data_IF_826814437858
#
_entry.id   IF_826814437858
#
_cell.length_a   1.000
_cell.length_b   1.000
_cell.length_c   1.000
_cell.angle_alpha   90.00
_cell.angle_beta   90.00
_cell.angle_gamma   90.00
#
_symmetry.space_group_name_H-M   'P 1'
#
loop_
_entity.id
_entity.type
_entity.pdbx_description
1 polymer ?
#
# COMPACT_ATOMS: atom_id res chain seq x y z
N UNK A 1 -7.22 -3.00 13.76
CA UNK A 1 -7.42 -1.79 14.85
C UNK A 1 -5.70 -2.18 15.87
N UNK A 2 -5.12 -0.89 15.89
CA UNK A 2 -3.94 -0.58 16.52
C UNK A 2 -3.13 -1.97 16.95
N UNK A 3 -2.88 -2.36 16.20
CA UNK A 3 -1.89 -3.81 16.02
C UNK A 3 -2.61 -4.71 17.20
N UNK A 4 -3.74 -5.25 17.49
CA UNK A 4 -4.32 -6.36 17.69
C UNK A 4 -4.88 -7.32 17.15
N UNK A 5 -4.52 -8.19 17.32
CA UNK A 5 -5.47 -9.73 16.72
C UNK A 5 -6.33 -9.70 17.19
N UNK A 6 -7.49 -10.22 16.57
CA UNK A 6 -9.02 -10.20 16.88
C UNK A 6 -10.08 -11.39 16.62
N UNK A 7 -10.27 -12.02 17.04
CA UNK A 7 -11.33 -13.17 16.47
C UNK A 7 -12.65 -12.19 17.00
N UNK A 8 -13.63 -12.68 15.89
CA UNK A 8 -14.95 -11.25 15.95
C UNK A 8 -16.08 -12.40 16.53
N UNK A 9 -16.55 -11.28 17.57
CA UNK A 9 -18.11 -11.81 18.48
C UNK A 9 -18.80 -12.87 17.60
N UNK A 10 -19.34 -12.31 16.35
CA UNK A 10 -19.99 -13.50 15.79
C UNK A 10 -19.22 -14.60 15.33
N UNK A 11 -17.97 -14.77 14.93
CA UNK A 11 -17.13 -16.47 14.85
C UNK A 11 -17.50 -16.79 16.16
N UNK A 12 -17.24 -16.11 17.36
CA UNK A 12 -17.71 -16.76 18.77
C UNK A 12 -18.61 -17.27 19.55
N UNK A 13 -19.82 -16.63 18.81
CA UNK A 13 -21.14 -16.60 18.95
C UNK A 13 -21.21 -17.91 17.78
N UNK A 14 -21.22 -18.44 16.77
CA UNK A 14 -21.40 -19.45 16.07
C UNK A 14 -20.55 -20.17 15.82
N UNK A 15 -19.33 -20.17 16.22
CA UNK A 15 -18.56 -21.70 16.24
C UNK A 15 -18.16 -21.72 17.83
N UNK A 16 -18.21 -21.27 18.88
CA UNK A 16 -17.70 -21.33 20.23
C UNK A 16 -16.24 -20.96 20.24
N UNK A 17 -15.41 -21.98 20.84
CA UNK A 17 -14.06 -22.18 21.25
C UNK A 17 -13.50 -22.07 19.94
N UNK A 18 -12.67 -21.36 19.88
CA UNK A 18 -11.77 -20.56 18.64
C UNK A 18 -10.46 -21.20 19.37
N UNK A 19 -9.43 -21.50 18.49
CA UNK A 19 -7.92 -21.51 18.48
C UNK A 19 -7.23 -21.17 17.46
N UNK A 20 -6.13 -20.42 17.41
CA UNK A 20 -5.65 -19.95 16.13
C UNK A 20 -4.26 -20.10 16.54
N UNK A 21 -3.68 -20.44 15.55
CA UNK A 21 -2.13 -20.31 15.60
C UNK A 21 -1.67 -18.76 14.23
N UNK A 22 -0.54 -18.73 14.19
CA UNK A 22 0.00 -17.41 13.76
C UNK A 22 1.60 -17.73 12.77
N UNK A 23 1.31 -17.59 12.04
CA UNK A 23 2.31 -17.32 11.11
C UNK A 23 3.00 -16.08 10.84
N UNK A 24 4.13 -15.38 11.32
CA UNK A 24 4.50 -14.23 10.62
C UNK A 24 4.93 -14.38 9.51
N UNK A 25 5.07 -13.35 8.52
CA UNK A 25 5.34 -13.19 7.21
C UNK A 25 6.65 -12.16 7.18
N UNK A 26 7.94 -13.43 6.81
CA UNK A 26 9.00 -12.31 7.02
C UNK A 26 9.77 -12.46 5.48
N UNK A 27 10.23 -10.92 4.97
CA UNK A 27 11.62 -10.86 3.84
C UNK A 27 12.35 -12.13 4.06
N UNK A 28 12.77 -12.50 3.06
CA UNK A 28 13.74 -13.42 2.50
C UNK A 28 14.74 -12.34 2.36
N UNK A 29 16.00 -12.89 1.05
CA UNK A 29 16.72 -12.18 0.71
C UNK A 29 16.38 -11.56 -0.47
N UNK A 30 16.88 -9.94 -0.65
CA UNK A 30 16.03 -9.45 -1.50
C UNK A 30 14.10 -9.41 -1.51
N UNK A 31 14.05 -8.70 -3.01
CA UNK A 31 12.73 -8.65 -3.18
C UNK A 31 11.59 -9.50 -3.40
N UNK A 32 12.83 -11.21 -4.12
CA UNK A 32 11.98 -11.87 -4.21
C UNK A 32 11.60 -12.74 -3.26
N UNK A 33 11.88 -12.80 -2.44
CA UNK A 33 11.55 -14.00 -1.30
C UNK A 33 10.72 -13.26 -0.21
N UNK A 34 9.92 -14.46 0.18
CA UNK A 34 8.79 -14.32 1.29
C UNK A 34 8.35 -15.11 1.79
N UNK A 35 8.77 -15.73 3.26
CA UNK A 35 7.92 -16.73 3.78
C UNK A 35 7.40 -16.55 5.32
N UNK A 36 7.05 -18.06 5.57
CA UNK A 36 6.25 -17.90 6.95
C UNK A 36 7.25 -18.14 7.31
N UNK A 37 7.35 -17.21 8.96
CA UNK A 37 7.92 -17.31 10.53
C UNK A 37 7.67 -18.91 10.99
N UNK A 38 8.54 -19.19 12.05
CA UNK A 38 8.13 -20.20 13.24
C UNK A 38 6.61 -19.74 13.39
N UNK A 39 5.58 -21.04 13.60
CA UNK A 39 4.17 -20.50 14.22
C UNK A 39 3.82 -20.27 15.59
N UNK A 40 3.22 -19.57 16.21
CA UNK A 40 2.70 -18.84 17.46
C UNK A 40 1.75 -19.47 17.76
N UNK A 41 2.11 -20.48 18.78
CA UNK A 41 0.70 -21.09 19.75
C UNK A 41 0.60 -20.82 21.39
N UNK A 42 -0.92 -20.23 21.44
CA UNK A 42 -1.84 -20.06 20.94
C UNK A 42 -1.90 -19.01 20.51
N UNK A 43 -2.48 -18.06 19.38
CA UNK A 43 -2.77 -17.26 19.18
C UNK A 43 -4.25 -16.53 19.37
N UNK A 44 -3.92 -16.13 21.16
CA UNK A 44 -4.96 -15.63 21.39
C UNK A 44 -5.74 -14.36 21.17
N UNK A 45 -7.28 -14.06 21.04
CA UNK A 45 -7.93 -12.67 20.82
C UNK A 45 -7.16 -11.78 22.27
N UNK A 46 -6.91 -10.60 21.48
CA UNK A 46 -6.19 -9.42 22.31
C UNK A 46 -5.11 -9.42 21.99
N UNK A 47 -4.21 -10.37 21.81
CA UNK A 47 -3.07 -10.86 21.27
C UNK A 47 -2.15 -9.30 20.86
N UNK A 48 -1.55 -8.88 21.11
CA UNK A 48 -0.56 -7.99 20.22
C UNK A 48 0.08 -8.44 18.72
N UNK A 49 0.00 -8.14 17.77
CA UNK A 49 0.67 -8.42 16.52
C UNK A 49 2.14 -8.28 16.72
N UNK A 50 2.96 -9.31 16.29
CA UNK A 50 4.44 -9.62 16.35
C UNK A 50 4.94 -9.31 14.65
N UNK A 51 4.18 -9.11 13.40
CA UNK A 51 4.43 -8.60 12.66
C UNK A 51 2.90 -8.13 11.80
N UNK A 52 3.48 -7.59 10.82
CA UNK A 52 2.33 -6.11 10.11
C UNK A 52 1.39 -7.45 9.01
N UNK A 53 2.20 -8.28 8.72
CA UNK A 53 1.45 -9.63 7.73
C UNK A 53 2.11 -10.78 8.48
N UNK A 54 0.71 -11.71 8.26
CA UNK A 54 0.64 -12.77 8.54
C UNK A 54 -0.47 -14.02 8.24
N UNK A 55 -0.04 -15.25 8.49
CA UNK A 55 -1.04 -16.02 7.94
C UNK A 55 -1.64 -16.33 9.18
N UNK A 56 -3.32 -16.74 9.32
CA UNK A 56 -4.14 -17.30 10.70
C UNK A 56 -4.59 -18.54 9.90
N UNK A 57 -4.34 -19.54 10.76
CA UNK A 57 -4.85 -20.77 10.93
C UNK A 57 -6.21 -21.20 12.16
N UNK A 58 -7.32 -21.38 12.55
CA UNK A 58 -7.73 -21.60 13.56
C UNK A 58 -8.91 -22.57 13.58
N UNK A 59 -8.88 -23.43 14.46
CA UNK A 59 -9.81 -24.48 14.43
C UNK A 59 -10.84 -24.26 15.64
N UNK A 60 -12.20 -24.66 15.45
CA UNK A 60 -13.32 -24.47 16.62
C UNK A 60 -13.40 -25.64 17.03
N UNK A 61 -13.77 -25.69 18.37
CA UNK A 61 -14.59 -27.08 19.27
C UNK A 61 -15.02 -28.07 18.27
N UNK A 62 -15.86 -27.46 17.32
CA UNK A 62 -16.61 -28.19 16.47
C UNK A 62 -15.83 -28.89 15.13
N UNK A 63 -14.46 -28.38 15.42
CA UNK A 63 -13.23 -28.99 13.87
C UNK A 63 -13.52 -28.15 12.87
N UNK A 64 -14.30 -27.40 13.04
CA UNK A 64 -14.37 -26.30 11.68
C UNK A 64 -13.09 -25.44 11.63
N UNK A 65 -12.70 -25.37 10.44
CA UNK A 65 -11.37 -25.00 10.14
C UNK A 65 -11.11 -23.15 9.51
N UNK A 66 -10.77 -22.55 9.45
CA UNK A 66 -10.47 -20.81 9.00
C UNK A 66 -8.53 -21.01 8.71
N UNK A 67 -8.01 -20.70 7.56
CA UNK A 67 -7.37 -20.46 7.25
C UNK A 67 -7.69 -18.67 5.93
N UNK A 68 -6.49 -18.14 6.55
CA UNK A 68 -6.11 -17.48 5.76
C UNK A 68 -5.19 -15.72 5.83
N UNK A 69 -4.60 -14.95 5.06
CA UNK A 69 -3.32 -14.60 5.20
C UNK A 69 -3.77 -12.63 5.60
N UNK A 70 -3.57 -12.02 6.39
CA UNK A 70 -4.61 -11.10 6.97
C UNK A 70 -2.58 -10.07 6.88
N UNK A 71 -3.19 -8.48 7.00
CA UNK A 71 -2.52 -7.41 7.42
C UNK A 71 -2.93 -6.60 8.39
N UNK A 72 -2.29 -5.74 9.09
CA UNK A 72 -2.53 -4.77 10.29
C UNK A 72 -0.97 -4.30 10.38
N UNK A 73 -0.46 -3.30 11.24
CA UNK A 73 0.52 -2.79 11.43
C UNK A 73 1.15 -2.90 13.23
N UNK A 74 2.20 -4.29 12.93
CA UNK A 74 2.62 -4.20 14.45
C UNK A 74 3.25 -3.12 14.82
N UNK A 75 3.26 -2.97 16.59
CA UNK A 75 4.11 -1.63 16.91
C UNK A 75 5.30 -2.13 17.12
N UNK A 76 5.63 -1.26 16.64
CA UNK A 76 8.11 -0.89 16.84
C UNK A 76 8.40 0.01 18.13
N UNK A 77 8.90 -0.71 18.72
CA UNK A 77 9.40 0.52 19.77
C UNK A 77 10.16 1.40 19.26
N UNK A 78 11.33 1.07 18.20
CA UNK A 78 12.30 1.53 17.56
C UNK A 78 11.68 3.31 16.77
N UNK A 79 10.79 2.27 15.60
CA UNK A 79 10.18 3.17 15.11
C UNK A 79 9.38 5.01 15.62
N UNK A 80 8.84 4.10 17.14
CA UNK A 80 8.22 5.31 18.02
C UNK A 80 9.51 6.05 19.02
N UNK A 81 10.82 5.24 19.20
CA UNK A 81 11.39 5.95 19.73
C UNK A 81 12.11 7.45 18.73
N UNK A 82 12.31 6.92 17.30
CA UNK A 82 12.99 7.56 15.97
C UNK A 82 12.62 9.22 16.13
N UNK A 83 11.03 9.13 15.89
CA UNK A 83 10.09 10.32 15.86
C UNK A 83 10.41 11.10 17.48
N UNK A 84 10.69 10.73 18.35
CA UNK A 84 11.54 11.62 19.78
C UNK A 84 12.95 11.74 19.94
N UNK A 85 13.41 11.09 19.40
CA UNK A 85 15.21 11.41 18.87
C UNK A 85 15.56 12.68 17.65
N UNK A 86 15.05 12.39 16.89
CA UNK A 86 15.13 13.45 15.58
C UNK A 86 14.00 14.40 15.67
N UNK A 87 14.43 15.51 15.92
CA UNK A 87 13.52 16.44 15.98
C UNK A 87 13.58 17.15 14.67
N UNK A 88 12.28 17.23 14.05
CA UNK A 88 12.52 18.55 13.21
C UNK A 88 13.51 19.55 13.53
N UNK A 89 13.67 20.67 12.12
CA UNK A 89 14.24 21.89 12.48
C UNK A 89 12.54 22.78 12.53
N UNK A 90 13.46 23.81 13.73
CA UNK A 90 12.20 24.51 13.98
C UNK A 90 11.66 25.20 12.86
N UNK A 91 12.33 25.52 11.95
CA UNK A 91 11.43 25.85 10.84
C UNK A 91 10.67 25.35 9.66
N UNK A 92 10.63 23.63 10.32
CA UNK A 92 10.11 22.54 9.42
C UNK A 92 8.17 22.46 9.76
N UNK A 93 7.55 22.81 8.43
CA UNK A 93 6.51 22.60 8.50
C UNK A 93 5.89 21.22 9.33
N UNK A 94 6.73 19.88 9.03
CA UNK A 94 6.59 19.11 10.28
C UNK A 94 4.71 17.88 9.52
N UNK A 95 4.82 18.49 7.84
CA UNK A 95 3.47 17.51 7.43
C UNK A 95 3.96 16.11 7.51
N UNK A 96 3.05 15.52 7.67
CA UNK A 96 2.39 13.82 7.09
C UNK A 96 2.58 14.20 5.32
N UNK A 97 3.08 13.14 4.76
CA UNK A 97 2.88 13.14 3.22
C UNK A 97 1.63 11.67 3.08
N UNK A 98 1.16 11.78 2.32
CA UNK A 98 0.13 10.44 1.82
C UNK A 98 0.34 11.13 0.34
N UNK A 99 0.87 9.66 -0.72
CA UNK A 99 0.68 9.63 -2.16
C UNK A 99 -0.32 8.72 -1.87
N UNK A 100 -1.20 8.93 -3.12
CA UNK A 100 -1.75 7.17 -3.11
C UNK A 100 -2.27 7.70 -4.84
N UNK A 101 -1.74 6.69 -5.62
CA UNK A 101 -1.78 6.68 -6.81
C UNK A 101 -2.48 5.48 -7.17
N UNK A 102 -2.87 5.70 -8.71
CA UNK A 102 -3.78 4.62 -9.51
C UNK A 102 -2.42 4.18 -10.65
N UNK A 103 -2.28 3.07 -11.07
CA UNK A 103 -2.10 2.73 -12.56
C UNK A 103 -2.91 2.45 -13.52
N UNK A 104 -2.24 3.36 -14.97
CA UNK A 104 -3.31 3.31 -16.29
C UNK A 104 -4.44 4.26 -15.70
N UNK A 105 -4.22 5.07 -15.29
CA UNK A 105 -5.50 6.29 -15.11
C UNK A 105 -5.32 7.30 -15.49
N UNK A 106 -5.93 7.48 -16.51
CA UNK A 106 -6.04 9.10 -17.35
C UNK A 106 -7.20 9.72 -16.67
N UNK A 107 -6.91 11.32 -16.66
CA UNK A 107 -7.84 12.17 -16.04
C UNK A 107 -9.27 12.15 -16.46
N UNK A 108 -9.70 11.73 -17.44
CA UNK A 108 -10.61 11.30 -17.73
C UNK A 108 -11.28 10.08 -17.31
N UNK A 109 -10.84 8.74 -17.03
CA UNK A 109 -11.06 7.90 -15.99
C UNK A 109 -11.41 7.82 -14.57
N UNK A 110 -10.67 9.15 -14.07
CA UNK A 110 -10.84 9.73 -12.65
C UNK A 110 -12.14 10.96 -12.81
N UNK A 111 -12.31 11.19 -13.85
CA UNK A 111 -13.61 12.12 -13.42
C UNK A 111 -15.11 11.22 -13.75
N UNK A 112 -14.78 10.12 -14.31
CA UNK A 112 -15.92 8.92 -14.15
C UNK A 112 -15.97 7.79 -13.64
N UNK A 113 -15.13 7.50 -13.29
CA UNK A 113 -14.87 6.09 -12.44
C UNK A 113 -14.83 6.36 -10.92
N UNK A 114 -14.20 7.50 -10.71
CA UNK A 114 -14.30 8.21 -9.03
C UNK A 114 -14.84 9.16 -8.71
N UNK A 115 -15.70 9.49 -8.96
CA UNK A 115 -16.82 10.48 -8.95
C UNK A 115 -17.26 11.05 -7.55
N UNK A 116 -16.80 9.94 -6.63
CA UNK A 116 -17.33 9.86 -4.73
C UNK A 116 -15.76 10.77 -4.34
N UNK A 117 -15.13 9.54 -4.56
CA UNK A 117 -13.28 10.52 -4.46
C UNK A 117 -13.21 11.72 -4.95
N UNK A 118 -13.64 11.71 -5.39
CA UNK A 118 -12.87 13.39 -6.64
C UNK A 118 -14.07 14.04 -5.81
N UNK A 119 -15.42 14.19 -5.91
CA UNK A 119 -16.20 15.17 -5.15
C UNK A 119 -15.87 15.87 -3.84
N UNK A 120 -15.24 14.26 -2.84
CA UNK A 120 -15.20 14.95 -1.66
C UNK A 120 -13.84 15.45 -1.30
N UNK A 121 -12.65 15.21 -2.20
CA UNK A 121 -11.53 15.82 -2.19
C UNK A 121 -11.49 17.30 -3.04
N UNK A 122 -12.44 17.60 -3.57
CA UNK A 122 -12.80 18.75 -4.31
C UNK A 122 -13.21 19.80 -3.77
N UNK A 123 -14.71 18.98 -3.10
CA UNK A 123 -15.61 20.51 -2.42
C UNK A 123 -15.54 19.90 -1.13
N UNK A 124 -15.15 18.62 -0.82
CA UNK A 124 -15.08 18.63 1.40
C UNK A 124 -13.52 19.06 1.62
N UNK A 125 -12.54 18.72 0.67
CA UNK A 125 -10.90 18.98 1.04
C UNK A 125 -10.22 20.27 0.69
N UNK A 126 -11.21 20.84 0.20
CA UNK A 126 -10.92 21.95 -1.20
C UNK A 126 -9.63 21.89 -2.02
N UNK A 127 -9.18 20.60 -2.37
CA UNK A 127 -8.20 20.01 -3.14
C UNK A 127 -8.22 20.78 -4.29
N UNK A 128 -6.71 20.95 -4.96
CA UNK A 128 -7.10 21.34 -6.11
C UNK A 128 -6.71 20.07 -7.45
N UNK A 129 -7.36 19.91 -8.64
CA UNK A 129 -6.82 19.14 -9.30
C UNK A 129 -5.74 20.00 -10.77
N UNK A 130 -4.71 19.60 -10.69
CA UNK A 130 -3.39 20.07 -11.48
C UNK A 130 -4.09 19.53 -12.77
N UNK A 131 -4.80 20.65 -13.57
CA UNK A 131 -5.61 20.40 -15.05
C UNK A 131 -4.42 19.53 -15.92
N UNK A 132 -3.22 20.47 -15.50
CA UNK A 132 -1.93 20.76 -16.58
C UNK A 132 -0.57 19.87 -16.32
N UNK A 133 -1.20 18.71 -15.20
CA UNK A 133 -0.03 17.36 -14.74
C UNK A 133 -0.36 16.80 -15.99
N UNK A 134 0.94 16.55 -16.60
CA UNK A 134 1.48 15.27 -17.58
C UNK A 134 2.55 14.28 -17.46
N UNK A 135 2.63 13.52 -18.11
CA UNK A 135 3.50 12.07 -17.77
C UNK A 135 4.96 12.70 -18.06
N UNK A 136 5.79 12.10 -17.24
CA UNK A 136 7.22 12.53 -18.00
C UNK A 136 7.85 11.04 -18.75
N UNK A 137 7.14 10.01 -18.39
CA UNK A 137 7.38 8.87 -19.38
C UNK A 137 5.63 8.12 -19.55
N UNK A 138 6.07 6.77 -20.89
CA UNK A 138 4.61 6.31 -21.01
C UNK A 138 4.89 5.02 -19.84
N UNK A 139 5.76 4.98 -19.26
CA UNK A 139 5.15 3.36 -18.08
C UNK A 139 5.89 4.04 -16.63
N UNK A 140 4.91 2.95 -15.87
CA UNK A 140 4.92 3.34 -14.55
C UNK A 140 6.50 3.83 -13.69
N UNK A 141 7.50 2.90 -14.62
CA UNK A 141 8.76 3.26 -13.45
C UNK A 141 9.31 4.58 -14.38
N UNK A 142 9.08 5.02 -15.89
CA UNK A 142 9.61 6.04 -15.96
C UNK A 142 8.50 7.15 -15.27
N UNK A 143 7.33 7.17 -14.97
CA UNK A 143 6.86 7.90 -14.04
C UNK A 143 7.02 8.20 -12.66
N UNK A 144 7.15 7.22 -11.88
CA UNK A 144 7.39 7.59 -10.85
C UNK A 144 8.94 7.27 -10.10
N UNK A 145 9.94 7.05 -10.97
CA UNK A 145 11.19 7.02 -10.39
C UNK A 145 11.44 8.74 -10.45
N UNK A 146 10.96 10.14 -11.46
CA UNK A 146 10.88 10.98 -11.27
C UNK A 146 10.56 11.94 -9.83
N UNK A 147 9.44 11.10 -9.44
CA UNK A 147 8.34 11.88 -8.59
C UNK A 147 9.10 11.27 -7.38
N UNK A 148 9.78 9.87 -7.57
CA UNK A 148 10.02 9.41 -5.86
C UNK A 148 11.42 9.81 -5.73
N UNK A 149 12.43 9.87 -6.78
CA UNK A 149 13.86 10.49 -7.06
C UNK A 149 14.60 11.75 -7.58
N UNK A 150 13.31 12.27 -8.11
CA UNK A 150 13.54 13.65 -8.42
C UNK A 150 14.76 13.60 -9.90
N UNK A 151 14.65 12.30 -10.36
CA UNK A 151 15.88 11.66 -11.70
C UNK A 151 14.75 11.12 -12.65
N UNK A 152 15.00 10.64 -13.69
CA UNK A 152 14.89 9.52 -14.54
C UNK A 152 15.75 8.67 -14.84
N UNK A 153 15.07 7.76 -15.39
CA UNK A 153 16.19 6.61 -15.44
C UNK A 153 17.70 7.03 -16.19
N UNK A 154 17.76 7.77 -17.20
CA UNK A 154 18.53 7.72 -17.44
C UNK A 154 19.88 8.52 -16.76
N UNK A 155 19.31 9.40 -15.81
CA UNK A 155 19.89 10.07 -14.85
C UNK A 155 20.31 9.07 -13.56
N UNK A 156 20.25 7.80 -13.79
CA UNK A 156 20.19 6.81 -12.80
C UNK A 156 21.46 5.67 -12.87
N UNK A 157 21.71 5.21 -12.21
CA UNK A 157 22.75 3.30 -12.47
C UNK A 157 21.54 3.02 -13.38
N UNK A 158 22.07 1.92 -14.37
CA UNK A 158 21.43 0.91 -14.32
C UNK A 158 21.10 0.00 -13.80
N UNK A 159 19.16 -0.63 -13.24
CA UNK A 159 18.66 -1.09 -12.58
C UNK A 159 18.19 -2.41 -13.60
N UNK A 160 18.72 -2.31 -14.83
CA UNK A 160 17.63 -3.71 -15.56
C UNK A 160 17.82 -4.93 -15.53
N UNK A 161 16.66 -5.44 -15.09
CA UNK A 161 16.99 -7.21 -15.07
C UNK A 161 18.18 -7.79 -16.28
N UNK A 162 18.27 -7.27 -17.36
CA UNK A 162 18.76 -7.44 -18.56
C UNK A 162 20.36 -7.37 -18.35
N UNK A 163 20.68 -5.92 -17.87
CA UNK A 163 21.95 -6.02 -18.23
C UNK A 163 22.96 -6.60 -16.97
N UNK A 164 23.86 -7.05 -17.31
CA UNK A 164 24.77 -7.64 -16.16
C UNK A 164 25.50 -6.92 -15.33
N UNK A 165 25.75 -5.78 -15.30
CA UNK A 165 26.16 -4.56 -14.83
C UNK A 165 25.34 -3.89 -13.49
N UNK A 166 23.85 -3.86 -14.02
CA UNK A 166 23.33 -3.27 -13.60
C UNK A 166 22.93 -3.98 -11.77
N UNK A 167 22.71 -2.92 -11.02
CA UNK A 167 22.31 -2.91 -9.75
C UNK A 167 21.09 -3.05 -8.98
N UNK A 168 20.61 -3.17 -8.11
CA UNK A 168 19.71 -3.19 -7.28
C UNK A 168 19.18 -1.90 -7.16
N UNK A 169 18.37 -1.02 -6.57
CA UNK A 169 17.84 0.05 -7.21
C UNK A 169 17.71 0.66 -5.56
N UNK A 170 18.16 0.48 -4.51
CA UNK A 170 18.79 0.51 -2.92
C UNK A 170 19.72 2.29 -3.13
N UNK A 171 20.80 2.11 -4.22
CA UNK A 171 21.85 3.44 -4.21
C UNK A 171 20.66 5.02 -4.77
N UNK A 172 19.45 4.55 -5.28
CA UNK A 172 18.56 5.26 -5.91
C UNK A 172 18.28 6.53 -4.43
N UNK A 173 18.48 7.90 -5.10
CA UNK A 173 18.15 9.05 -4.31
C UNK A 173 16.89 9.24 -3.62
N UNK A 174 16.17 8.03 -3.04
CA UNK A 174 14.62 7.97 -2.88
C UNK A 174 14.45 8.91 -1.70
N UNK A 175 13.05 9.44 -1.58
CA UNK A 175 12.49 10.29 -1.11
C UNK A 175 12.39 9.75 0.28
N UNK A 176 11.78 8.65 0.30
CA UNK A 176 11.28 8.50 1.53
C UNK A 176 12.85 7.93 2.10
N UNK A 177 13.85 7.88 1.74
CA UNK A 177 15.49 8.00 2.70
C UNK A 177 14.97 9.00 3.41
N UNK A 178 15.04 10.72 2.63
CA UNK A 178 15.19 11.60 3.05
C UNK A 178 14.40 11.62 4.24
N UNK A 179 12.92 11.21 4.35
CA UNK A 179 11.84 11.14 5.47
C UNK A 179 12.26 10.40 6.68
N UNK A 180 12.87 9.47 6.16
CA UNK A 180 13.37 8.56 7.40
C UNK A 180 14.87 9.23 7.70
N UNK A 181 15.50 9.47 7.55
CA UNK A 181 16.35 10.21 8.08
C UNK A 181 16.05 11.60 9.03
N UNK A 182 14.90 12.46 8.32
CA UNK A 182 14.09 13.40 9.58
C UNK A 182 13.19 13.11 10.27
N UNK A 183 13.08 11.36 10.69
CA UNK A 183 12.22 11.17 11.84
C UNK A 183 10.98 10.09 11.49
N UNK A 184 10.64 10.29 9.78
CA UNK A 184 9.43 10.02 9.85
C UNK A 184 9.33 8.50 9.61
N UNK A 185 7.92 7.92 9.73
CA UNK A 185 7.97 6.67 9.26
C UNK A 185 7.31 6.52 8.09
N UNK A 186 7.81 5.73 7.44
CA UNK A 186 8.42 5.56 6.07
C UNK A 186 7.39 4.49 5.37
N UNK A 187 6.50 4.24 4.50
CA UNK A 187 5.83 3.28 4.20
C UNK A 187 5.32 3.20 2.43
N UNK A 188 5.19 1.86 1.96
CA UNK A 188 5.37 2.05 0.61
C UNK A 188 4.40 0.58 0.56
N UNK A 189 2.91 0.27 -0.59
CA UNK A 189 2.32 -0.40 -0.98
C UNK A 189 1.91 -0.60 -2.24
N UNK A 190 1.87 -1.74 -3.06
CA UNK A 190 1.72 -1.88 -4.23
C UNK A 190 1.19 -3.04 -4.47
N UNK A 191 0.40 -3.53 -5.18
CA UNK A 191 -0.51 -4.59 -5.53
C UNK A 191 0.02 -5.05 -6.55
N UNK A 192 -0.60 -6.53 -7.47
CA UNK A 192 0.09 -7.27 -8.37
C UNK A 192 1.28 -7.47 -8.34
N UNK A 193 2.04 -7.90 -7.13
CA UNK A 193 3.12 -7.96 -7.27
C UNK A 193 4.52 -8.96 -8.05
N UNK A 194 3.64 -9.51 -8.86
CA UNK A 194 4.31 -9.82 -10.20
C UNK A 194 4.75 -8.90 -10.67
N UNK A 195 4.06 -8.10 -11.46
CA UNK A 195 4.39 -7.13 -12.26
C UNK A 195 5.02 -5.72 -11.30
N UNK A 196 5.06 -5.48 -10.35
CA UNK A 196 5.38 -4.20 -8.93
C UNK A 196 6.60 -3.58 -10.09
N UNK A 197 6.30 -2.27 -9.77
CA UNK A 197 6.94 -1.23 -10.94
C UNK A 197 8.50 -1.49 -10.80
N UNK A 198 9.16 -1.62 -9.93
CA UNK A 198 10.01 -1.49 -9.39
C UNK A 198 11.18 -2.92 -9.56
N UNK A 199 10.28 -3.93 -9.71
CA UNK A 199 10.48 -5.39 -9.76
C UNK A 199 10.17 -6.12 -11.07
N UNK A 200 9.40 -5.96 -12.02
CA UNK A 200 8.99 -6.22 -13.16
C UNK A 200 10.01 -5.86 -14.00
N UNK A 201 10.91 -5.06 -14.57
CA UNK A 201 11.95 -4.51 -14.94
C UNK A 201 12.95 -4.30 -14.33
N UNK A 202 13.23 -3.37 -13.52
CA UNK A 202 14.27 -3.82 -12.18
C UNK A 202 14.37 -4.50 -11.94
N UNK A 203 16.20 -4.81 -11.02
CA UNK A 203 16.43 -5.84 -10.05
C UNK A 203 16.00 -5.65 -8.97
N UNK A 204 14.62 -5.05 -8.20
CA UNK A 204 14.18 -4.63 -7.28
C UNK A 204 15.14 -3.98 -6.05
N UNK A 205 14.55 -3.90 -4.51
CA UNK A 205 15.23 -3.84 -3.75
C UNK A 205 15.93 -4.87 -2.94
N UNK A 206 17.28 -4.93 -2.97
CA UNK A 206 17.73 -5.94 -1.72
C UNK A 206 17.67 -5.63 -0.58
N UNK A 207 17.54 -4.84 0.03
CA UNK A 207 17.02 -4.23 1.36
C UNK A 207 15.74 -3.73 1.23
N UNK A 208 14.70 -3.47 2.26
CA UNK A 208 13.90 -2.92 2.39
C UNK A 208 13.59 -2.07 2.49
N UNK A 209 13.07 -1.08 1.36
CA UNK A 209 12.86 0.40 1.09
C UNK A 209 12.45 1.26 2.51
N UNK A 210 11.53 0.77 3.07
CA UNK A 210 10.46 1.50 3.84
C UNK A 210 10.08 0.88 5.57
N UNK A 211 9.91 1.79 5.91
CA UNK A 211 9.79 1.01 7.54
C UNK A 211 8.82 -0.19 7.59
N UNK A 212 7.88 0.64 6.45
CA UNK A 212 6.47 -0.70 6.46
C UNK A 212 6.08 -1.02 4.97
N UNK A 213 6.74 -2.24 4.53
CA UNK A 213 6.19 -2.64 2.84
C UNK A 213 4.91 -3.83 3.22
N UNK A 214 3.96 -3.38 1.95
CA UNK A 214 3.16 -4.50 1.60
C UNK A 214 3.32 -5.67 0.89
N UNK A 215 4.91 -5.34 0.40
CA UNK A 215 5.51 -6.22 -0.73
C UNK A 215 5.24 -7.81 -0.67
N UNK A 216 5.86 -8.26 1.08
CA UNK A 216 5.44 -9.28 1.31
C UNK A 216 4.01 -10.16 1.67
N UNK A 217 2.99 -9.22 1.79
CA UNK A 217 1.89 -9.83 2.00
C UNK A 217 1.22 -10.17 0.98
N UNK A 218 1.41 -9.06 -0.30
CA UNK A 218 0.91 -9.53 -1.97
C UNK A 218 1.79 -11.09 -2.48
N UNK A 219 2.84 -10.73 -2.34
CA UNK A 219 3.42 -11.94 -2.22
C UNK A 219 3.21 -13.39 -2.47
N UNK A 220 2.68 -13.24 -0.69
CA UNK A 220 2.10 -14.96 -0.31
C UNK A 220 0.78 -14.48 -0.22
N UNK A 221 -0.38 -13.17 -0.42
CA UNK A 221 -1.61 -13.46 -0.93
C UNK A 221 -1.68 -13.71 -2.26
N UNK A 222 -1.24 -13.45 -3.14
CA UNK A 222 -1.32 -13.48 -4.48
C UNK A 222 -2.10 -15.17 -5.03
N UNK A 223 -0.90 -15.92 -4.80
CA UNK A 223 -0.34 -17.23 -5.17
C UNK A 223 -1.96 -18.01 -4.33
N UNK A 224 -2.62 -17.18 -3.74
CA UNK A 224 -4.28 -17.93 -2.75
C UNK A 224 -5.57 -17.75 -3.13
N UNK A 225 -4.98 -16.49 -3.94
CA UNK A 225 -6.82 -15.57 -4.70
C UNK A 225 -7.49 -16.53 -5.87
N UNK A 226 -6.60 -17.81 -6.22
CA UNK A 226 -7.51 -18.91 -6.56
C UNK A 226 -8.56 -19.47 -5.93
N UNK A 227 -8.42 -19.47 -4.49
CA UNK A 227 -9.07 -19.67 -3.67
C UNK A 227 -10.39 -19.01 -2.96
N UNK A 228 -10.66 -18.19 -3.43
CA UNK A 228 -11.33 -16.85 -3.36
C UNK A 228 -12.19 -16.63 -4.25
N UNK A 229 -13.49 -15.79 -3.78
CA UNK A 229 -14.45 -15.23 -5.08
C UNK A 229 -13.24 -14.24 -5.23
N UNK A 230 -13.63 -13.70 -7.07
CA UNK A 230 -13.09 -12.56 -7.52
C UNK A 230 -12.71 -11.47 -7.02
N UNK A 231 -11.96 -10.64 -6.70
CA UNK A 231 -11.23 -9.64 -5.83
C UNK A 231 -11.23 -9.83 -4.72
N UNK A 232 -11.32 -10.82 -3.70
CA UNK A 232 -11.67 -11.34 -2.40
C UNK A 232 -10.26 -11.91 -1.95
N UNK A 233 -9.89 -12.17 -0.25
CA UNK A 233 -9.27 -12.87 0.04
C UNK A 233 -9.73 -13.12 1.62
N UNK A 234 -10.26 -14.46 1.36
CA UNK A 234 -11.31 -14.86 2.40
C UNK A 234 -12.55 -14.07 1.97
N UNK A 235 -13.84 -13.15 3.22
CA UNK A 235 -14.26 -12.77 2.84
C UNK A 235 -14.46 -11.19 3.19
N UNK A 236 -13.27 -10.66 2.66
CA UNK A 236 -12.99 -9.39 2.51
C UNK A 236 -12.20 -9.02 1.08
N UNK A 237 -12.73 -7.69 0.70
CA UNK A 237 -12.13 -6.93 -0.47
C UNK A 237 -10.57 -7.49 -0.62
N UNK A 238 -9.78 -7.34 -1.95
CA UNK A 238 -8.85 -7.35 -1.61
C UNK A 238 -8.14 -5.72 -1.48
N UNK A 239 -8.82 -4.65 -1.97
CA UNK A 239 -8.29 -3.33 -2.28
C UNK A 239 -8.56 -2.73 -0.51
N UNK A 240 -9.92 -2.90 -0.23
CA UNK A 240 -10.07 -2.61 1.02
C UNK A 240 -9.25 -3.08 2.18
N UNK A 241 -8.38 -4.49 2.43
CA UNK A 241 -6.82 -4.78 3.18
C UNK A 241 -6.14 -3.71 3.05
N UNK A 242 -5.85 -3.14 1.90
CA UNK A 242 -5.14 -2.14 0.81
C UNK A 242 -5.34 -0.84 1.62
N UNK A 243 -6.19 -0.79 1.46
CA UNK A 243 -6.59 0.69 1.99
C UNK A 243 -6.79 1.03 3.84
N UNK A 244 -7.24 0.06 4.55
CA UNK A 244 -7.27 0.29 5.54
C UNK A 244 -5.67 -0.23 6.40
N UNK A 245 -5.07 -1.01 5.35
CA UNK A 245 -3.21 -0.88 6.07
C UNK A 245 -2.70 0.78 6.63
N UNK A 246 -3.53 1.48 5.31
CA UNK A 246 -3.16 3.22 5.15
C UNK A 246 -3.47 3.61 6.52
N UNK A 247 -5.22 3.49 6.93
CA UNK A 247 -6.03 3.32 8.14
C UNK A 247 -4.85 3.33 9.49
N UNK A 248 -4.22 2.20 9.42
CA UNK A 248 -3.97 1.49 10.55
C UNK A 248 -2.62 1.93 10.62
N UNK A 249 -1.47 2.70 9.89
CA UNK A 249 -0.25 3.24 9.85
C UNK A 249 -0.80 4.61 10.59
N UNK A 250 -1.76 4.93 10.48
CA UNK A 250 -2.43 6.69 10.98
C UNK A 250 -3.30 6.12 12.61
N UNK A 251 -3.42 4.76 12.84
CA UNK A 251 -3.89 4.71 13.75
C UNK A 251 -2.79 4.31 14.91
N UNK A 252 -1.62 3.57 14.30
CA UNK A 252 -0.72 3.18 15.06
C UNK A 252 0.66 4.73 15.55
N UNK A 253 0.64 5.29 14.16
CA UNK A 253 1.67 6.21 14.75
C UNK A 253 0.84 7.37 14.72
N UNK A 254 -0.13 7.85 14.96
CA UNK A 254 -1.25 8.94 15.51
C UNK A 254 -0.51 10.70 14.90
N UNK A 255 0.17 10.89 15.76
CA UNK A 255 0.79 12.47 15.75
C UNK A 255 2.52 12.49 14.94
N UNK A 256 3.04 11.14 14.91
CA UNK A 256 4.42 11.06 14.54
C UNK A 256 4.52 11.56 12.82
N UNK A 257 5.82 12.04 12.74
CA UNK A 257 5.95 12.44 10.96
C UNK A 257 5.44 11.35 10.13
N UNK A 258 5.00 11.41 9.28
CA UNK A 258 4.85 10.21 8.34
C UNK A 258 4.96 10.15 7.35
N UNK A 259 5.69 9.15 6.29
CA UNK A 259 5.29 9.90 4.66
C UNK A 259 5.11 8.10 4.26
N UNK A 260 4.11 8.38 3.52
CA UNK A 260 3.38 7.33 2.95
C UNK A 260 3.10 7.12 1.47
N UNK A 261 3.21 5.87 0.42
CA UNK A 261 3.48 5.76 -0.79
C UNK A 261 2.34 4.66 -1.12
N UNK A 262 0.73 4.80 -1.65
CA UNK A 262 0.40 3.37 -2.13
C UNK A 262 0.34 4.00 -3.64
N UNK A 263 0.65 2.57 -4.10
CA UNK A 263 -0.34 2.78 -5.66
C UNK A 263 -0.90 1.43 -5.83
N UNK A 264 -1.50 1.43 -6.85
CA UNK A 264 -3.06 0.56 -6.86
C UNK A 264 -3.35 -0.06 -8.33
N UNK A 265 -3.21 -0.95 -8.33
CA UNK A 265 -3.02 -1.61 -9.94
C UNK A 265 -4.49 -2.30 -9.84
N UNK A 266 -4.96 -3.63 -9.50
CA UNK A 266 -5.69 -4.14 -9.83
C UNK A 266 -6.96 -3.87 -10.25
N UNK A 267 -7.81 -2.70 -10.23
CA UNK A 267 -8.78 -2.56 -10.67
C UNK A 267 -8.68 -1.38 -12.05
N UNK A 268 -7.25 -0.86 -12.39
CA UNK A 268 -6.78 0.19 -13.28
C UNK A 268 -5.79 -0.40 -14.50
N UNK A 269 -5.36 -1.13 -14.31
CA UNK A 269 -4.32 -1.95 -15.57
C UNK A 269 -4.83 -2.24 -16.57
N UNK A 270 -5.72 -3.11 -16.16
CA UNK A 270 -6.10 -3.61 -17.58
C UNK A 270 -7.80 -3.58 -18.14
N UNK A 271 -8.17 -2.82 -16.99
CA UNK A 271 -9.94 -2.18 -17.45
C UNK A 271 -10.09 -1.16 -16.23
N UNK A 272 -9.93 0.30 -16.45
CA UNK A 272 -10.02 1.42 -15.91
C UNK A 272 -11.97 1.37 -15.85
N UNK A 273 -12.55 0.63 -16.47
CA UNK A 273 -13.70 0.63 -15.66
C UNK A 273 -14.15 -0.14 -14.57
N UNK A 274 -13.46 -0.47 -14.03
CA UNK A 274 -13.27 -1.52 -12.38
C UNK A 274 -12.71 -0.52 -11.29
N UNK A 275 -12.49 0.92 -11.65
CA UNK A 275 -11.85 1.81 -10.99
C UNK A 275 -13.36 1.96 -9.42
N UNK A 276 -14.59 2.23 -10.27
CA UNK A 276 -15.93 1.97 -9.56
C UNK A 276 -15.72 1.57 -8.49
N UNK A 277 -15.44 0.32 -8.25
CA UNK A 277 -15.30 -0.53 -7.03
C UNK A 277 -14.45 -0.38 -5.79
N UNK A 278 -13.65 0.69 -6.18
CA UNK A 278 -12.95 1.31 -5.19
C UNK A 278 -13.09 2.66 -4.85
N UNK A 279 -14.22 3.13 -5.46
CA UNK A 279 -14.86 4.69 -5.50
C UNK A 279 -15.31 4.68 -3.98
N UNK A 280 -16.41 4.03 -3.24
CA UNK A 280 -16.98 4.04 -2.16
C UNK A 280 -15.87 4.35 -1.37
N UNK A 281 -15.06 3.19 -1.51
CA UNK A 281 -14.60 3.14 0.07
C UNK A 281 -12.93 3.91 -0.01
N UNK A 282 -12.59 4.23 -0.84
CA UNK A 282 -11.45 5.32 -0.62
C UNK A 282 -11.81 6.62 -0.21
N UNK A 283 -13.52 7.14 -0.63
CA UNK A 283 -14.45 8.21 -0.30
C UNK A 283 -14.34 7.78 1.18
N UNK A 284 -14.80 6.74 1.65
CA UNK A 284 -14.90 6.72 3.23
C UNK A 284 -13.22 6.63 3.96
N UNK A 285 -12.37 5.98 3.23
CA UNK A 285 -11.10 6.45 3.71
C UNK A 285 -11.10 7.57 4.08
N UNK A 286 -11.11 9.02 2.92
CA UNK A 286 -10.69 10.13 3.46
C UNK A 286 -11.39 10.53 4.38
N UNK A 287 -12.97 10.07 4.02
CA UNK A 287 -13.69 10.77 5.40
C UNK A 287 -13.29 10.42 6.89
N UNK A 288 -12.78 9.39 6.98
CA UNK A 288 -12.49 8.82 8.27
C UNK A 288 -11.43 10.23 8.59
N UNK A 289 -9.99 9.71 7.60
CA UNK A 289 -9.02 10.46 7.98
C UNK A 289 -9.18 12.12 8.19
N UNK A 290 -10.03 12.79 7.39
CA UNK A 290 -10.82 13.63 7.50
C UNK A 290 -11.12 14.19 8.81
N UNK A 291 -12.39 13.65 8.76
CA UNK A 291 -13.28 13.25 10.57
C UNK A 291 -12.76 13.40 11.74
N UNK A 292 -11.28 12.32 11.42
CA UNK A 292 -10.37 12.00 12.43
C UNK A 292 -9.86 13.17 12.56
N UNK A 293 -9.36 14.16 12.27
CA UNK A 293 -8.48 15.26 12.34
C UNK A 293 -7.05 14.73 11.41
N UNK A 294 -6.08 13.53 10.91
CA UNK A 294 -5.49 13.01 10.85
C UNK A 294 -5.13 14.43 9.61
N UNK A 295 -5.72 14.14 8.10
CA UNK A 295 -5.77 15.30 7.17
C UNK A 295 -5.04 16.84 7.53
N UNK A 296 -5.39 17.00 8.73
CA UNK A 296 -5.28 18.30 8.83
C UNK A 296 -3.92 18.72 9.03
N UNK A 297 -3.02 17.87 9.42
CA UNK A 297 -1.77 17.86 9.00
C UNK A 297 -0.76 17.24 8.20
N UNK A 298 -1.66 16.89 6.96
CA UNK A 298 -1.59 15.84 5.72
C UNK A 298 -1.08 16.17 4.93
N UNK A 299 0.09 16.48 3.96
CA UNK A 299 -0.26 16.75 2.43
C UNK A 299 -0.61 15.68 1.56
N UNK A 300 -2.02 15.47 1.04
CA UNK A 300 -2.64 14.14 0.61
C UNK A 300 -2.30 14.73 -0.79
N UNK A 301 -1.69 13.73 -1.60
CA UNK A 301 -1.79 13.48 -3.41
C UNK A 301 -2.31 12.39 -3.92
N UNK A 302 -3.15 12.64 -4.69
CA UNK A 302 -4.24 11.84 -5.21
C UNK A 302 -3.80 12.02 -6.71
N UNK A 303 -2.78 10.78 -7.29
CA UNK A 303 -2.45 11.09 -8.57
C UNK A 303 -2.18 9.79 -9.23
N UNK A 304 -1.93 9.72 -10.59
CA UNK A 304 -1.90 8.38 -11.67
C UNK A 304 -0.56 8.20 -12.28
N UNK A 305 0.12 7.50 -12.88
CA UNK A 305 1.37 7.38 -13.17
C UNK A 305 1.08 7.93 -14.87
N UNK A 306 0.09 7.15 -15.33
CA UNK A 306 -0.46 7.43 -16.91
C UNK A 306 -1.54 6.99 -17.09
N UNK A 307 -1.75 7.76 -18.58
CA UNK A 307 -3.15 6.88 -19.05
C UNK A 307 -3.35 4.90 -18.96
N UNK A 308 -4.30 5.02 -19.65
CA UNK A 308 -4.76 3.41 -20.18
C UNK A 308 -3.51 2.79 -20.95
N UNK A 309 -2.90 2.05 -20.97
CA UNK A 309 -2.10 1.59 -21.85
C UNK A 309 -2.38 0.32 -22.57
N UNK A 310 -3.33 -0.77 -21.82
CA UNK A 310 -3.73 -1.78 -22.72
C UNK A 310 -5.20 -2.27 -22.93
N UNK A 311 -6.18 -1.47 -22.97
CA UNK A 311 -7.34 -1.35 -23.54
C UNK A 311 -7.72 -1.35 -24.49
N UNK A 312 -8.97 -1.59 -25.77
CA UNK A 312 -9.44 -1.78 -26.68
C UNK A 312 -9.57 -0.18 -27.19
N UNK A 313 -9.54 0.15 -25.69
CA UNK A 313 -10.11 2.24 -25.71
C UNK A 313 -8.78 3.18 -26.55
N UNK A 314 -7.63 2.63 -26.04
CA UNK A 314 -6.74 3.19 -26.65
C UNK A 314 -6.68 3.46 -28.34
N UNK A 315 -7.27 2.45 -29.26
CA UNK A 315 -7.50 2.59 -30.32
C UNK A 315 -8.64 3.03 -30.84
N UNK A 316 -9.64 3.88 -30.00
CA UNK A 316 -10.35 5.21 -29.99
C UNK A 316 -9.54 6.31 -30.21
N UNK A 317 -10.51 7.13 -30.44
CA UNK A 317 -10.02 8.78 -30.41
C UNK A 317 -10.13 8.90 -29.01
N UNK A 318 -11.15 8.59 -28.25
CA UNK A 318 -11.84 9.28 -27.09
C UNK A 318 -10.59 8.07 -26.08
N UNK A 319 -9.76 7.11 -26.45
CA UNK A 319 -8.45 6.78 -25.19
C UNK A 319 -7.38 7.20 -25.55
N UNK A 320 -7.21 8.10 -27.36
CA UNK A 320 -5.97 8.96 -27.26
C UNK A 320 -5.81 10.17 -27.04
N UNK A 321 -7.29 10.56 -26.41
CA UNK A 321 -7.25 12.15 -25.51
C UNK A 321 -6.71 11.97 -23.98
#
# INVERSE_FOLDING_TARGET
ENGIFRISNWARQKYGKITCEYAPIVRGRGDYSARHAEHIKPMLDGSPLVSDFFKVACVSASGRRYHNIHAGVAYNESLHARSRQIKLPANALGYDVFMFGFDSTSRMSWIRNMPKSREFFLNTLGGLELEGYNIVGDGTVQALLPILTGNTEHDLPSARRDDPVSREVDDFPWIWDKFKKAGYVTAWAEDMSYIGTFQMRLKGFKEQPTDHSMRTYFMLAEPMYHRFQRWCVGSEPRHLRFLNWFRDLYLMYGNKPKFMFGFHSEFSHECNNELKKIDEDLADLLKLLHSSGYLNRTILILMADHGSRFTDLRSTPQGKL
#
